data_IF_516158568374
#
_entry.id   IF_516158568374
#
_cell.length_a   1.000
_cell.length_b   1.000
_cell.length_c   1.000
_cell.angle_alpha   90.00
_cell.angle_beta   90.00
_cell.angle_gamma   90.00
#
_symmetry.space_group_name_H-M   'P 1'
#
loop_
_entity.id
_entity.type
_entity.pdbx_description
1 polymer ?
#
# COMPACT_ATOMS: atom_id res chain seq x y z
N UNK A 1 1.20 11.36 -4.46
CA UNK A 1 0.54 11.28 -5.14
C UNK A 1 1.38 10.40 -6.01
N UNK A 2 0.48 9.37 -7.18
CA UNK A 2 1.55 8.96 -8.53
C UNK A 2 1.47 10.39 -9.37
N UNK A 3 2.66 10.23 -10.37
CA UNK A 3 2.79 11.36 -10.92
C UNK A 3 2.93 10.47 -12.47
N UNK A 4 2.94 11.09 -13.53
CA UNK A 4 2.89 10.29 -15.26
C UNK A 4 4.55 9.64 -15.17
N UNK A 5 4.91 8.63 -15.64
CA UNK A 5 6.16 8.19 -15.62
C UNK A 5 7.44 7.44 -14.37
N UNK A 6 6.16 7.46 -13.47
CA UNK A 6 6.56 7.15 -11.79
C UNK A 6 7.12 5.75 -11.75
N UNK A 7 8.40 4.93 -11.49
CA UNK A 7 8.64 4.11 -11.99
C UNK A 7 8.53 3.86 -10.32
N UNK A 8 9.11 4.56 -9.42
CA UNK A 8 8.93 3.96 -7.74
C UNK A 8 7.93 4.39 -6.74
N UNK A 9 7.94 4.23 -5.82
CA UNK A 9 6.84 4.37 -4.86
C UNK A 9 6.55 5.55 -4.50
N UNK A 10 5.22 5.80 -3.86
CA UNK A 10 5.02 7.04 -3.75
C UNK A 10 5.36 7.54 -1.69
N UNK A 11 5.92 9.22 -2.52
CA UNK A 11 6.43 9.20 -0.71
C UNK A 11 5.62 8.57 0.46
N UNK A 12 6.54 8.19 1.34
CA UNK A 12 5.89 7.61 2.81
C UNK A 12 5.18 8.86 3.43
N UNK A 13 4.46 8.41 4.22
CA UNK A 13 3.59 9.39 4.72
C UNK A 13 3.32 8.54 6.38
N UNK A 14 4.09 7.51 6.38
CA UNK A 14 3.35 6.56 7.73
C UNK A 14 4.71 6.06 7.90
N UNK A 15 5.09 5.66 9.06
CA UNK A 15 6.85 4.64 9.52
C UNK A 15 6.53 3.70 8.65
N UNK A 16 5.37 2.75 8.81
CA UNK A 16 5.22 1.80 7.76
C UNK A 16 5.76 1.25 6.49
N UNK A 17 5.28 2.59 5.89
CA UNK A 17 5.87 3.19 4.52
C UNK A 17 7.46 3.81 4.32
N UNK A 18 7.25 3.81 5.36
CA UNK A 18 9.19 4.82 5.19
C UNK A 18 9.65 3.19 5.22
N UNK A 19 9.36 2.44 6.07
CA UNK A 19 10.65 0.93 6.33
C UNK A 19 10.17 -0.23 4.83
N UNK A 20 9.21 0.01 4.68
CA UNK A 20 8.73 -0.74 3.18
C UNK A 20 9.50 0.32 1.68
N UNK A 21 10.04 1.34 1.78
CA UNK A 21 10.77 1.73 1.04
C UNK A 21 12.03 1.63 1.28
N UNK A 22 12.77 1.79 1.95
CA UNK A 22 13.99 0.82 3.05
C UNK A 22 14.30 -0.42 2.44
N UNK A 23 13.10 -1.45 2.74
CA UNK A 23 13.32 -2.24 2.09
C UNK A 23 13.22 -3.13 0.69
N UNK A 24 12.78 -1.81 0.66
CA UNK A 24 12.34 -2.01 -1.64
C UNK A 24 13.71 -1.63 -1.97
N UNK A 25 14.31 -0.28 -1.82
CA UNK A 25 15.69 -0.40 -2.00
C UNK A 25 16.68 -1.18 -1.74
N UNK A 26 16.41 -1.90 -0.79
CA UNK A 26 18.21 -2.81 -0.50
C UNK A 26 17.53 -3.81 -1.13
N UNK A 27 16.45 -4.40 -1.20
CA UNK A 27 15.92 -5.17 -2.21
C UNK A 27 16.30 -5.35 -3.65
N UNK A 28 15.92 -4.20 -3.95
CA UNK A 28 16.07 -3.54 -5.48
C UNK A 28 17.78 -3.78 -6.12
N UNK A 29 18.24 -3.27 -5.17
CA UNK A 29 20.15 -3.44 -5.12
C UNK A 29 20.61 -4.56 -5.39
N UNK A 30 19.85 -5.48 -4.49
CA UNK A 30 20.62 -7.08 -4.65
C UNK A 30 20.14 -7.55 -6.23
N UNK A 31 18.55 -7.42 -6.72
CA UNK A 31 18.47 -7.46 -7.53
C UNK A 31 19.13 -6.78 -8.95
N UNK A 32 19.46 -5.68 -8.90
CA UNK A 32 19.99 -4.47 -9.88
C UNK A 32 21.76 -5.77 -9.92
N UNK A 33 22.21 -6.16 -8.61
CA UNK A 33 23.38 -7.16 -8.71
C UNK A 33 23.48 -8.06 -9.67
N UNK A 34 22.10 -9.80 -9.36
CA UNK A 34 21.66 -10.15 -9.91
C UNK A 34 22.07 -10.28 -11.25
N UNK A 35 20.87 -8.82 -11.66
CA UNK A 35 20.16 -9.20 -13.24
C UNK A 35 21.43 -8.59 -13.89
N UNK A 36 22.30 -7.38 -13.66
CA UNK A 36 23.69 -7.15 -14.27
C UNK A 36 24.96 -8.27 -14.37
N UNK A 37 24.97 -9.13 -13.58
CA UNK A 37 25.82 -10.37 -13.63
C UNK A 37 25.33 -11.27 -13.91
N UNK A 38 23.94 -11.68 -14.22
CA UNK A 38 23.59 -12.48 -15.53
C UNK A 38 23.86 -11.84 -17.13
N UNK A 39 23.20 -10.83 -16.88
CA UNK A 39 23.38 -10.14 -18.17
C UNK A 39 24.65 -9.97 -18.53
N UNK A 40 25.45 -9.86 -17.90
CA UNK A 40 27.32 -10.33 -18.28
C UNK A 40 27.26 -11.56 -18.74
N UNK A 41 26.77 -12.30 -17.93
CA UNK A 41 27.17 -13.88 -18.26
C UNK A 41 26.88 -14.18 -19.49
N UNK A 42 25.41 -13.42 -19.37
CA UNK A 42 24.91 -14.17 -21.38
C UNK A 42 25.44 -13.29 -22.41
N UNK A 43 26.14 -11.87 -22.28
CA UNK A 43 27.22 -11.24 -23.53
C UNK A 43 27.96 -11.76 -23.46
N UNK A 44 28.99 -12.39 -22.26
CA UNK A 44 30.28 -13.37 -23.07
C UNK A 44 29.42 -14.68 -23.58
N UNK A 45 28.74 -14.94 -23.05
CA UNK A 45 28.66 -16.48 -23.89
C UNK A 45 27.77 -16.02 -25.74
N UNK A 46 27.44 -15.61 -25.57
CA UNK A 46 27.21 -14.80 -27.07
C UNK A 46 28.55 -14.45 -27.86
N UNK A 47 29.37 -13.87 -27.11
CA UNK A 47 30.74 -13.09 -27.98
C UNK A 47 31.75 -13.97 -27.76
N UNK A 48 32.25 -14.98 -26.89
CA UNK A 48 33.12 -15.77 -26.80
C UNK A 48 32.58 -17.21 -27.70
N UNK A 49 33.82 -17.26 -28.49
CA UNK A 49 33.86 -18.51 -29.42
C UNK A 49 34.47 -20.11 -28.75
N UNK A 50 35.47 -19.82 -27.09
CA UNK A 50 35.62 -20.44 -26.38
C UNK A 50 34.34 -21.61 -25.86
N UNK A 51 33.81 -23.07 -26.37
CA UNK A 51 32.94 -23.56 -25.98
C UNK A 51 33.46 -24.88 -25.28
N UNK A 52 33.13 -25.08 -24.17
CA UNK A 52 33.06 -26.15 -23.26
C UNK A 52 31.80 -27.17 -22.96
N UNK A 53 31.99 -27.93 -23.98
CA UNK A 53 30.14 -28.97 -23.80
C UNK A 53 30.51 -30.07 -23.46
N UNK A 54 31.53 -30.14 -22.93
CA UNK A 54 31.64 -32.25 -22.22
C UNK A 54 31.70 -31.47 -20.52
N UNK A 55 30.61 -30.42 -20.28
CA UNK A 55 30.33 -30.07 -18.63
C UNK A 55 29.52 -31.03 -18.09
N UNK A 56 29.87 -32.36 -17.95
CA UNK A 56 28.77 -33.49 -17.77
C UNK A 56 28.84 -33.70 -15.84
N UNK A 57 29.70 -33.06 -15.48
CA UNK A 57 29.46 -33.01 -13.80
C UNK A 57 30.29 -32.54 -12.63
N UNK A 58 29.45 -31.04 -12.75
CA UNK A 58 29.95 -29.76 -11.92
C UNK A 58 29.60 -29.64 -10.68
N UNK A 59 29.63 -30.69 -9.90
CA UNK A 59 29.30 -30.78 -8.43
C UNK A 59 29.65 -29.67 -7.27
N UNK A 60 30.91 -29.26 -7.57
CA UNK A 60 31.84 -27.75 -6.83
C UNK A 60 30.94 -26.44 -7.40
N UNK A 61 30.36 -26.18 -8.41
CA UNK A 61 29.40 -24.90 -9.30
C UNK A 61 28.29 -25.09 -8.45
N UNK A 62 27.59 -26.94 -8.80
CA UNK A 62 26.30 -27.10 -8.23
C UNK A 62 26.45 -26.53 -6.83
N UNK A 63 26.93 -26.41 -5.84
CA UNK A 63 27.10 -26.31 -4.75
C UNK A 63 27.40 -24.81 -4.18
N UNK A 64 28.18 -24.19 -5.31
CA UNK A 64 28.23 -22.27 -5.05
C UNK A 64 26.63 -21.93 -5.18
N UNK A 65 26.16 -22.29 -6.76
CA UNK A 65 25.25 -21.71 -7.07
C UNK A 65 23.87 -22.26 -6.16
N UNK A 66 23.71 -22.86 -5.37
CA UNK A 66 23.08 -23.23 -4.48
C UNK A 66 23.19 -22.62 -3.22
N UNK A 67 24.21 -22.40 -2.74
CA UNK A 67 24.73 -21.91 -1.27
C UNK A 67 24.33 -20.60 -1.54
N UNK A 68 25.21 -19.61 -2.45
CA UNK A 68 25.17 -18.36 -2.84
C UNK A 68 23.75 -17.94 -2.73
N UNK A 69 22.93 -18.13 -2.95
CA UNK A 69 21.21 -17.39 -3.26
C UNK A 69 20.77 -18.02 -1.79
N UNK A 70 21.14 -18.90 -1.23
CA UNK A 70 20.39 -19.09 0.40
C UNK A 70 20.56 -18.00 1.48
N UNK A 71 22.03 -17.55 1.02
CA UNK A 71 22.43 -16.53 1.80
C UNK A 71 22.26 -15.56 1.61
N UNK A 72 21.82 -15.18 0.33
CA UNK A 72 21.45 -13.96 -0.16
C UNK A 72 19.81 -13.78 -0.06
N UNK A 73 18.71 -15.13 0.21
CA UNK A 73 17.94 -14.71 0.52
C UNK A 73 17.44 -14.80 2.04
N UNK A 74 18.66 -15.38 3.08
CA UNK A 74 18.64 -15.17 3.97
C UNK A 74 18.57 -13.73 4.55
N UNK A 75 19.69 -12.92 3.90
CA UNK A 75 19.69 -11.42 4.33
C UNK A 75 18.87 -10.70 3.46
N UNK A 76 17.58 -11.00 2.83
CA UNK A 76 16.41 -10.61 2.29
C UNK A 76 15.38 -10.46 3.29
N UNK A 77 15.09 -11.84 3.95
CA UNK A 77 14.34 -11.99 4.60
C UNK A 77 14.20 -11.86 6.22
N UNK A 78 15.44 -10.97 7.02
CA UNK A 78 15.65 -10.51 7.78
C UNK A 78 14.73 -8.98 7.54
N UNK A 79 15.17 -8.23 6.79
CA UNK A 79 14.49 -6.96 7.10
C UNK A 79 13.26 -7.46 6.21
N UNK A 80 12.54 -7.96 5.62
CA UNK A 80 11.41 -8.42 5.50
C UNK A 80 10.23 -8.71 6.70
N UNK A 81 11.00 -10.11 7.50
CA UNK A 81 10.50 -10.12 8.86
C UNK A 81 10.04 -9.33 9.91
N UNK A 82 10.97 -8.07 9.71
CA UNK A 82 10.82 -6.81 10.74
C UNK A 82 10.11 -6.14 10.51
N UNK A 83 9.59 -5.46 8.87
CA UNK A 83 8.28 -4.99 8.45
C UNK A 83 7.11 -5.86 9.05
N UNK A 84 7.40 -7.10 8.27
CA UNK A 84 5.64 -7.70 8.29
C UNK A 84 5.33 -7.70 10.44
N UNK A 85 6.44 -8.04 11.36
CA UNK A 85 6.06 -7.98 12.29
C UNK A 85 5.65 -6.25 13.08
N UNK A 86 6.49 -5.45 12.51
CA UNK A 86 6.03 -3.97 12.82
C UNK A 86 4.14 -3.32 11.74
N UNK A 87 4.06 -3.80 11.14
CA UNK A 87 2.73 -3.96 10.42
C UNK A 87 1.93 -4.69 11.24
N UNK A 88 2.12 -5.84 11.86
CA UNK A 88 1.08 -6.16 12.74
C UNK A 88 0.52 -5.85 14.25
N UNK A 89 2.04 -5.10 14.19
CA UNK A 89 1.60 -4.63 15.78
C UNK A 89 0.61 -3.38 16.04
N UNK A 90 -0.47 -3.84 16.76
CA UNK A 90 -1.20 -3.38 17.68
C UNK A 90 -1.28 -2.43 18.51
N UNK A 91 -0.98 -1.63 17.73
CA UNK A 91 -0.72 -0.04 19.27
C UNK A 91 -2.71 0.37 19.76
N UNK A 92 -2.28 0.75 20.80
CA UNK A 92 -3.71 1.36 21.59
C UNK A 92 -4.21 2.26 20.80
N UNK A 93 -4.87 2.03 19.44
CA UNK A 93 -5.59 3.44 18.88
C UNK A 93 -6.36 3.84 19.90
N UNK A 94 -6.24 5.23 19.59
CA UNK A 94 -7.37 6.49 19.94
C UNK A 94 -8.84 7.06 19.15
N UNK A 95 -8.41 6.29 17.72
CA UNK A 95 -9.58 6.68 17.29
C UNK A 95 -10.12 5.23 16.40
N UNK A 96 -10.72 4.48 16.39
CA UNK A 96 -11.44 3.46 15.69
C UNK A 96 -12.62 4.02 14.48
N UNK A 97 -12.32 3.60 13.06
CA UNK A 97 -13.21 3.45 11.59
C UNK A 97 -13.36 2.31 11.23
N UNK A 98 -14.82 2.31 11.22
CA UNK A 98 -15.51 0.84 10.17
C UNK A 98 -15.62 1.83 8.58
N UNK A 99 -14.60 0.81 8.19
CA UNK A 99 -14.69 1.23 6.40
C UNK A 99 -15.76 -0.04 5.77
N UNK A 100 -16.68 0.49 5.29
CA UNK A 100 -17.33 -0.83 4.50
C UNK A 100 -17.23 -0.41 2.54
N UNK A 101 -17.16 -1.84 2.39
CA UNK A 101 -17.13 -1.87 0.59
C UNK A 101 -18.58 -2.29 0.13
N UNK A 102 -19.15 -0.95 -1.04
CA UNK A 102 -20.11 -1.58 -1.98
C UNK A 102 -20.09 -1.43 -2.92
N UNK A 103 -20.58 -1.90 -3.80
CA UNK A 103 -20.23 -1.78 -5.43
C UNK A 103 -21.26 -0.51 -5.83
N UNK A 104 -20.72 0.73 -5.73
CA UNK A 104 -19.42 0.95 -5.74
C UNK A 104 -19.19 2.48 -5.12
N UNK A 105 -18.96 1.87 -4.16
CA UNK A 105 -18.70 3.18 -3.15
C UNK A 105 -17.96 2.53 -1.77
N UNK A 106 -17.69 3.49 -1.15
CA UNK A 106 -16.84 3.50 0.20
C UNK A 106 -17.62 4.29 1.38
N UNK A 107 -17.86 3.16 2.11
CA UNK A 107 -18.62 4.26 3.74
C UNK A 107 -17.77 4.33 4.79
N UNK A 108 -18.47 5.33 5.72
CA UNK A 108 -17.27 5.56 6.63
C UNK A 108 -18.22 5.33 7.90
N UNK A 109 -17.53 4.98 8.98
CA UNK A 109 -18.49 5.01 10.03
C UNK A 109 -17.34 5.29 11.51
N UNK A 110 -17.44 6.27 12.02
CA UNK A 110 -16.82 6.64 13.18
C UNK A 110 -17.48 6.50 14.58
N UNK A 111 -16.55 5.00 14.87
CA UNK A 111 -17.36 4.29 16.04
C UNK A 111 -17.12 5.08 17.42
N UNK A 112 -16.11 5.74 17.59
CA UNK A 112 -16.16 6.64 18.80
C UNK A 112 -17.09 8.31 18.92
N UNK A 113 -17.96 8.11 17.84
CA UNK A 113 -18.65 9.74 17.81
C UNK A 113 -20.12 8.68 17.38
N UNK A 114 -21.07 9.36 18.27
CA UNK A 114 -22.48 8.68 17.64
C UNK A 114 -22.99 9.89 16.69
N UNK A 115 -23.68 9.01 15.63
CA UNK A 115 -24.12 9.38 14.59
C UNK A 115 -23.15 9.92 13.26
N UNK A 116 -21.82 10.13 13.17
CA UNK A 116 -20.77 10.61 12.29
C UNK A 116 -20.59 8.86 11.77
N UNK A 117 -21.57 8.76 10.26
CA UNK A 117 -21.48 7.71 9.48
C UNK A 117 -21.81 8.90 7.69
N UNK A 118 -20.64 8.45 6.84
CA UNK A 118 -20.89 8.79 5.58
C UNK A 118 -20.99 8.23 4.30
N UNK A 119 -21.41 7.92 3.45
CA UNK A 119 -20.82 7.76 1.81
C UNK A 119 -19.92 8.10 1.24
N UNK A 120 -19.17 7.75 0.69
CA UNK A 120 -18.23 8.31 -0.07
C UNK A 120 -17.91 7.99 -1.42
N UNK A 121 -18.80 8.54 -2.45
CA UNK A 121 -19.03 8.52 -3.67
C UNK A 121 -17.63 9.45 -4.79
N UNK A 122 -17.39 8.81 -5.84
CA UNK A 122 -16.71 9.05 -6.88
C UNK A 122 -17.09 10.48 -7.27
N UNK A 123 -16.42 11.73 -7.58
CA UNK A 123 -17.17 12.75 -8.04
C UNK A 123 -16.82 12.41 -9.70
N UNK A 124 -18.14 12.72 -10.37
CA UNK A 124 -17.61 12.64 -11.96
C UNK A 124 -16.96 13.57 -12.60
N UNK A 125 -16.26 13.52 -13.76
CA UNK A 125 -15.62 14.30 -14.39
C UNK A 125 -16.48 15.36 -14.78
N UNK A 126 -17.60 15.55 -15.00
CA UNK A 126 -18.55 16.86 -15.35
C UNK A 126 -18.50 17.91 -14.13
N UNK A 127 -18.23 17.31 -13.06
CA UNK A 127 -18.87 17.80 -11.65
C UNK A 127 -17.58 18.47 -11.10
N UNK A 128 -16.18 18.31 -11.76
CA UNK A 128 -14.85 18.48 -10.62
C UNK A 128 -14.99 20.08 -11.40
N UNK A 129 -13.82 20.30 -9.97
CA UNK A 129 -13.59 22.12 -10.02
C UNK A 129 -12.26 22.31 -10.46
N UNK A 130 -11.72 23.22 -11.00
CA UNK A 130 -10.80 23.83 -11.29
C UNK A 130 -9.27 23.50 -10.12
N UNK A 131 -8.44 22.43 -10.70
CA UNK A 131 -7.18 21.68 -9.59
C UNK A 131 -7.70 20.31 -8.94
N UNK A 132 -8.98 19.53 -9.05
CA UNK A 132 -9.28 18.48 -8.42
C UNK A 132 -8.80 17.18 -8.94
N UNK A 133 -8.69 16.37 -8.68
CA UNK A 133 -7.96 15.13 -9.82
C UNK A 133 -9.30 14.25 -10.18
N UNK A 134 -8.84 14.35 -11.52
CA UNK A 134 -10.04 13.38 -12.24
C UNK A 134 -9.83 12.04 -11.64
N UNK A 135 -11.14 10.97 -11.73
CA UNK A 135 -10.89 9.81 -11.21
C UNK A 135 -10.36 9.37 -9.40
N UNK A 136 -10.44 10.61 -9.05
CA UNK A 136 -9.86 10.60 -7.56
C UNK A 136 -10.45 11.15 -6.47
N UNK A 137 -11.59 11.97 -6.48
CA UNK A 137 -11.33 12.70 -6.04
C UNK A 137 -12.99 11.96 -5.68
N UNK A 138 -13.86 12.76 -4.42
CA UNK A 138 -15.05 11.93 -4.09
C UNK A 138 -15.76 13.36 -3.05
N UNK A 139 -16.96 13.26 -2.99
CA UNK A 139 -17.87 14.16 -2.30
C UNK A 139 -17.78 14.34 -0.99
N UNK A 140 -17.45 13.16 -0.03
CA UNK A 140 -17.01 13.20 1.64
C UNK A 140 -15.38 12.32 1.53
N UNK A 141 -14.38 12.78 1.86
CA UNK A 141 -13.57 12.57 2.47
C UNK A 141 -13.59 12.16 3.95
N UNK A 142 -12.68 10.95 3.59
CA UNK A 142 -12.48 10.56 5.24
C UNK A 142 -11.40 11.29 6.05
N UNK A 143 -12.00 11.99 6.94
CA UNK A 143 -11.16 13.01 7.72
C UNK A 143 -10.23 12.36 8.94
N UNK A 144 -9.17 12.55 9.49
CA UNK A 144 -8.12 11.94 10.29
C UNK A 144 -6.92 12.80 10.50
N UNK A 145 -6.86 12.75 12.32
CA UNK A 145 -5.84 13.42 12.87
C UNK A 145 -4.43 12.52 12.20
N UNK A 146 -3.45 13.43 12.67
CA UNK A 146 -1.78 13.24 12.26
C UNK A 146 -1.44 12.95 13.57
N UNK A 147 -0.62 12.32 13.29
CA UNK A 147 0.00 11.98 14.41
C UNK A 147 -0.50 10.89 15.22
N UNK A 148 -1.30 10.35 15.58
CA UNK A 148 -2.04 9.57 16.51
C UNK A 148 -2.24 7.72 15.60
N UNK A 149 -2.22 7.41 16.46
CA UNK A 149 -2.72 5.81 16.09
C UNK A 149 -4.30 5.50 15.93
N UNK A 150 -4.68 5.36 14.29
CA UNK A 150 -5.84 5.40 14.09
C UNK A 150 -6.44 3.87 13.72
N UNK A 151 -6.97 3.24 14.35
CA UNK A 151 -7.45 1.57 14.08
C UNK A 151 -8.42 1.51 12.85
N UNK A 152 -8.34 0.98 11.48
CA UNK A 152 -9.12 1.17 10.30
C UNK A 152 -9.90 -0.62 10.65
N UNK A 153 -11.20 -0.60 10.86
CA UNK A 153 -11.88 -1.68 10.42
C UNK A 153 -12.37 -1.70 9.52
N UNK A 154 -12.37 -3.17 8.57
CA UNK A 154 -12.17 -3.13 7.11
C UNK A 154 -13.01 -3.91 6.56
N UNK A 155 -14.08 -4.16 5.99
CA UNK A 155 -15.19 -5.12 5.05
C UNK A 155 -15.99 -4.19 4.24
N UNK A 156 -16.91 -6.16 4.12
CA UNK A 156 -17.94 -5.16 2.77
C UNK A 156 -19.09 -5.90 3.24
N UNK A 157 -20.39 -5.29 2.53
CA UNK A 157 -21.62 -5.71 2.70
C UNK A 157 -22.12 -6.86 0.98
N UNK A 158 -21.14 -6.55 0.31
CA UNK A 158 -21.56 -7.47 -0.94
C UNK A 158 -20.35 -8.21 -1.60
N UNK A 159 -19.62 -8.01 -2.52
CA UNK A 159 -18.22 -8.57 -2.75
C UNK A 159 -17.52 -8.45 -2.43
N UNK A 160 -16.01 -8.70 -2.47
CA UNK A 160 -14.91 -8.55 -2.44
C UNK A 160 -14.04 -7.19 -2.65
N UNK A 161 -13.98 -6.42 -1.89
CA UNK A 161 -13.09 -5.03 -2.69
C UNK A 161 -12.07 -5.19 -1.35
N UNK A 162 -10.84 -4.12 -1.98
CA UNK A 162 -9.74 -3.81 -1.32
C UNK A 162 -9.51 -2.71 -0.96
N UNK A 163 -9.40 -1.86 0.77
CA UNK A 163 -9.08 -0.83 0.69
C UNK A 163 -7.52 -0.56 0.93
N UNK A 164 -7.02 0.04 -0.19
CA UNK A 164 -5.77 0.87 -0.24
C UNK A 164 -5.15 1.86 -0.32
N UNK A 165 -4.19 2.54 0.33
CA UNK A 165 -3.73 3.75 0.11
C UNK A 165 -2.13 3.49 -0.08
N UNK A 166 -1.62 3.50 -1.21
CA UNK A 166 -0.25 3.37 -1.34
C UNK A 166 0.64 4.33 -0.66
N UNK A 167 0.94 5.81 -0.55
CA UNK A 167 1.54 6.50 0.18
C UNK A 167 1.46 6.07 1.93
N UNK A 168 0.51 5.91 2.28
CA UNK A 168 0.56 4.74 3.85
C UNK A 168 1.37 3.45 3.72
N UNK A 169 1.54 2.91 2.70
CA UNK A 169 1.62 1.65 2.64
C UNK A 169 0.85 0.36 2.96
N UNK A 170 -0.78 1.07 3.16
CA UNK A 170 -1.65 -0.02 3.69
C UNK A 170 -2.51 -0.72 2.35
N UNK A 171 -2.81 -1.58 2.54
CA UNK A 171 -3.76 -2.96 1.69
C UNK A 171 -4.25 -3.53 2.97
N UNK A 172 -6.05 -3.56 2.59
CA UNK A 172 -6.38 -4.79 3.26
C UNK A 172 -7.82 -5.11 2.53
N UNK A 173 -7.85 -6.18 2.27
CA UNK A 173 -9.18 -6.99 1.61
C UNK A 173 -10.64 -6.68 2.49
N UNK A 174 -11.33 -6.08 1.90
CA UNK A 174 -12.82 -5.61 2.55
C UNK A 174 -13.49 -7.18 2.15
N UNK A 175 -13.55 -7.96 2.81
CA UNK A 175 -14.43 -9.45 2.65
C UNK A 175 -16.19 -9.59 3.46
N UNK A 176 -16.62 -9.83 2.73
CA UNK A 176 -18.06 -9.84 3.14
C UNK A 176 -18.00 -10.91 4.26
N UNK A 177 -18.31 -10.41 5.82
CA UNK A 177 -18.69 -11.34 6.83
C UNK A 177 -17.28 -11.71 7.79
N UNK A 178 -16.28 -10.96 7.14
CA UNK A 178 -14.68 -10.59 8.06
C UNK A 178 -14.53 -9.43 8.40
N UNK A 179 -13.98 -9.03 9.33
CA UNK A 179 -13.56 -7.82 9.95
C UNK A 179 -12.28 -7.96 9.71
N UNK A 180 -11.52 -7.04 8.99
CA UNK A 180 -9.96 -7.00 8.87
C UNK A 180 -9.73 -6.00 9.41
N UNK A 181 -8.54 -5.71 10.15
CA UNK A 181 -8.33 -4.41 10.99
C UNK A 181 -6.73 -3.78 10.72
N UNK A 182 -6.20 -2.93 10.48
CA UNK A 182 -5.43 -2.26 9.93
C UNK A 182 -5.05 -0.75 11.28
N UNK A 183 -3.87 -0.50 11.32
CA UNK A 183 -3.63 0.29 12.41
C UNK A 183 -2.61 1.45 11.14
N UNK A 184 -3.07 2.58 11.43
CA UNK A 184 -2.68 3.78 10.23
C UNK A 184 -2.50 5.09 11.20
N UNK A 185 -1.03 5.56 10.91
CA UNK A 185 0.03 6.27 11.80
C UNK A 185 0.57 7.80 10.63
N UNK A 186 -0.14 8.77 10.89
CA UNK A 186 0.19 9.29 9.57
C UNK A 186 1.22 10.85 10.16
N UNK A 187 2.45 10.58 9.74
CA UNK A 187 2.99 11.76 10.07
C UNK A 187 3.12 12.93 9.54
N UNK A 188 2.56 13.33 8.85
CA UNK A 188 2.27 14.63 8.22
C UNK A 188 0.83 15.05 7.42
N UNK A 189 0.40 16.25 7.60
CA UNK A 189 -1.04 16.65 6.73
C UNK A 189 -1.38 16.50 5.46
N UNK A 190 -2.45 16.35 5.14
CA UNK A 190 -2.25 16.59 3.35
C UNK A 190 -3.35 15.68 3.26
N UNK A 191 -3.71 15.49 1.47
CA UNK A 191 -4.85 14.36 0.80
C UNK A 191 -3.90 13.49 0.59
N UNK A 192 -4.46 11.79 0.53
CA UNK A 192 -3.85 11.08 0.02
C UNK A 192 -4.85 10.39 -0.48
N UNK A 193 -4.24 9.83 -1.42
CA UNK A 193 -5.37 9.27 -2.76
C UNK A 193 -5.04 7.35 -2.44
N UNK A 194 -6.22 6.86 -3.32
CA UNK A 194 -6.36 5.19 -2.95
C UNK A 194 -7.19 4.86 -3.82
N UNK A 195 -7.21 3.60 -3.90
CA UNK A 195 -7.84 2.97 -5.21
C UNK A 195 -8.75 1.65 -4.98
N UNK A 196 -9.69 1.08 -5.14
CA UNK A 196 -10.21 -0.51 -4.81
C UNK A 196 -8.89 -1.13 -5.78
N UNK A 197 -8.92 -2.08 -4.95
CA UNK A 197 -7.33 -3.44 -5.46
C UNK A 197 -7.72 -4.36 -5.66
N UNK A 198 -9.47 -4.86 -5.22
CA UNK A 198 -9.68 -5.89 -5.57
C UNK A 198 -11.44 -6.14 -7.06
N UNK A 199 -11.17 -6.99 -7.87
CA UNK A 199 -12.05 -6.51 -8.99
C UNK A 199 -13.23 -7.00 -8.01
N UNK A 200 -14.36 -5.51 -8.25
CA UNK A 200 -15.54 -5.95 -7.64
C UNK A 200 -16.93 -5.68 -8.78
N UNK A 201 -16.49 -5.42 -10.27
CA UNK A 201 -17.05 -5.91 -11.26
C UNK A 201 -16.93 -4.07 -11.69
N UNK A 202 -18.10 -3.68 -12.76
CA UNK A 202 -17.83 -3.02 -13.66
C UNK A 202 -17.07 -1.25 -13.41
N UNK A 203 -17.64 -1.28 -12.11
CA UNK A 203 -16.83 0.16 -11.66
C UNK A 203 -16.24 0.28 -10.91
N UNK A 204 -15.38 -1.08 -10.88
CA UNK A 204 -14.36 -1.01 -9.89
C UNK A 204 -13.10 0.13 -9.93
N UNK A 205 -13.02 0.67 -10.78
CA UNK A 205 -12.32 1.76 -11.33
C UNK A 205 -12.80 3.04 -10.90
N UNK A 206 -13.83 3.17 -10.46
CA UNK A 206 -14.56 4.04 -10.08
C UNK A 206 -14.89 4.52 -8.38
N UNK A 207 -14.47 4.05 -7.64
CA UNK A 207 -13.95 3.76 -6.55
C UNK A 207 -13.16 4.14 -5.42
N UNK A 208 -13.02 5.42 -5.63
CA UNK A 208 -11.29 5.66 -5.04
C UNK A 208 -11.39 6.19 -3.46
N UNK A 209 -10.62 6.31 -2.97
CA UNK A 209 -10.50 6.28 -1.65
C UNK A 209 -9.57 7.86 -1.44
N UNK A 210 -10.03 8.54 -0.97
CA UNK A 210 -9.32 10.22 -0.61
C UNK A 210 -9.51 10.26 1.24
N UNK A 211 -7.74 10.35 1.88
CA UNK A 211 -7.99 10.61 3.08
C UNK A 211 -7.23 12.01 3.13
N UNK A 212 -8.27 12.60 3.88
CA UNK A 212 -7.78 14.04 4.75
C UNK A 212 -7.14 14.14 6.09
N UNK A 213 -5.82 14.32 6.43
CA UNK A 213 -5.26 14.28 6.88
C UNK A 213 -4.71 15.53 7.57
N UNK A 214 -5.38 15.84 9.10
CA UNK A 214 -5.01 17.14 9.74
C UNK A 214 -4.65 17.50 11.45
N UNK A 215 -4.21 18.31 11.39
CA UNK A 215 -3.95 18.06 12.82
C UNK A 215 -5.18 18.07 13.81
N UNK A 216 -5.49 17.63 15.12
CA UNK A 216 -6.20 17.11 15.77
C UNK A 216 -6.93 18.33 16.15
N UNK A 217 -6.18 19.52 16.21
CA UNK A 217 -7.62 20.82 16.78
C UNK A 217 -8.40 20.93 15.55
N UNK A 218 -8.01 20.76 14.20
CA UNK A 218 -8.79 21.27 13.06
C UNK A 218 -10.08 19.51 13.02
N UNK A 219 -9.33 18.10 13.08
CA UNK A 219 -10.15 17.29 13.81
C UNK A 219 -11.23 17.52 14.40
N UNK A 220 -11.11 17.39 15.54
CA UNK A 220 -12.06 18.20 16.57
C UNK A 220 -13.06 19.04 16.26
N UNK A 221 -12.79 20.20 15.65
CA UNK A 221 -13.38 21.14 14.64
C UNK A 221 -14.39 20.51 13.64
N UNK A 222 -13.74 19.66 13.07
CA UNK A 222 -14.72 19.25 12.01
C UNK A 222 -15.60 18.10 12.92
N UNK A 223 -15.19 16.79 13.19
CA UNK A 223 -16.21 15.76 14.22
C UNK A 223 -17.39 16.69 14.51
N UNK A 224 -17.25 17.90 15.38
CA UNK A 224 -18.15 19.03 16.26
C UNK A 224 -18.73 19.00 15.06
N UNK A 225 -18.73 19.39 13.97
CA UNK A 225 -19.58 20.21 12.71
C UNK A 225 -20.40 19.38 11.96
N UNK A 226 -19.91 17.95 12.76
CA UNK A 226 -21.29 17.18 11.92
C UNK A 226 -21.77 16.17 12.55
N UNK A 227 -21.63 16.41 14.14
CA UNK A 227 -23.05 16.09 15.40
C UNK A 227 -23.63 16.77 15.65
#
# INVERSE_FOLDING_TARGET
MAYPLQLGFQDATSPVMEELLHFHDHTLMIIFLISSLVLYIIMLMLTSKLIHTNMMNVQEMEMIWTILPAIILILIALPSLHTLYMMDEINNPLLTIKTMGHQWFWSYEYTDYEDLAFDSYMITTDSLKFGELRLLEVDNRMVLPTDLPVRVLVSSEDVLHSWAVPSLGLKTDAIPGRLNQVTLTSMRPGLFYGQCSEICGANHSFMPIVLELVPLKYFESWSASLA
#
